data_IF_290559799757
#
_entry.id   IF_290559799757
#
_cell.length_a   1.000
_cell.length_b   1.000
_cell.length_c   1.000
_cell.angle_alpha   90.00
_cell.angle_beta   90.00
_cell.angle_gamma   90.00
#
_symmetry.space_group_name_H-M   'P 1'
#
loop_
_entity.id
_entity.type
_entity.pdbx_description
1 polymer ?
#
# COMPACT_ATOMS: atom_id res chain seq x y z
N UNK A 1 15.81 -5.71 -10.84
CA UNK A 1 14.71 -5.89 -10.75
C UNK A 1 13.68 -4.98 -11.00
N UNK A 2 12.43 -5.57 -12.07
CA UNK A 2 11.90 -5.24 -12.74
C UNK A 2 10.85 -4.03 -12.23
N UNK A 3 10.92 -2.96 -12.21
CA UNK A 3 10.22 -2.12 -11.33
C UNK A 3 10.44 -2.27 -9.82
N UNK A 4 10.94 -2.62 -9.20
CA UNK A 4 11.57 -2.64 -7.74
C UNK A 4 11.64 -1.30 -7.19
N UNK A 5 10.79 -0.72 -6.21
CA UNK A 5 11.06 0.35 -6.06
C UNK A 5 12.00 0.48 -4.81
N UNK A 6 13.64 0.81 -4.67
CA UNK A 6 14.53 1.25 -3.60
C UNK A 6 13.75 1.82 -2.31
N UNK A 7 14.25 1.86 -0.87
CA UNK A 7 14.26 2.72 0.12
C UNK A 7 14.34 4.20 -0.25
N UNK A 8 15.53 4.60 -1.06
CA UNK A 8 15.84 5.77 -1.63
C UNK A 8 15.20 6.26 -2.56
N UNK A 9 14.31 5.72 -3.32
CA UNK A 9 13.36 6.02 -3.84
C UNK A 9 12.05 6.51 -3.69
N UNK A 10 11.93 5.77 -2.45
CA UNK A 10 10.29 5.77 -1.78
C UNK A 10 10.75 7.09 -1.11
N UNK A 11 11.65 7.18 -0.16
CA UNK A 11 12.00 8.31 0.31
C UNK A 11 12.14 9.46 -0.38
N UNK A 12 12.68 9.75 -1.58
CA UNK A 12 12.75 11.06 -2.56
C UNK A 12 11.29 11.42 -3.32
N UNK A 13 10.19 9.69 -3.33
CA UNK A 13 8.82 11.01 -3.94
C UNK A 13 8.18 10.96 -2.53
N UNK A 14 8.56 11.07 -1.03
CA UNK A 14 7.47 11.20 0.14
C UNK A 14 7.23 10.24 0.84
N UNK A 15 7.34 8.90 0.49
CA UNK A 15 7.22 7.37 1.41
C UNK A 15 8.02 7.85 2.72
N UNK A 16 7.60 7.64 3.74
CA UNK A 16 7.41 7.30 5.28
C UNK A 16 8.24 6.08 6.09
N UNK A 17 7.45 5.43 5.54
CA UNK A 17 7.19 4.29 6.74
C UNK A 17 7.25 2.97 5.50
N UNK A 18 7.83 1.95 5.94
CA UNK A 18 7.52 0.76 4.97
C UNK A 18 5.80 0.14 5.65
N UNK A 19 5.35 -0.69 4.63
CA UNK A 19 4.05 -1.23 5.27
C UNK A 19 3.67 -2.66 4.41
N UNK A 20 2.15 -3.39 4.67
CA UNK A 20 1.80 -4.94 4.20
C UNK A 20 -0.01 -4.13 4.10
N UNK A 21 -0.26 -4.60 2.67
CA UNK A 21 -1.70 -4.83 2.71
C UNK A 21 -2.06 -6.28 1.96
N UNK A 22 -2.39 -7.20 3.35
CA UNK A 22 -2.81 -8.69 3.02
C UNK A 22 -1.21 -9.53 2.50
N UNK A 23 -0.55 -8.81 3.66
CA UNK A 23 0.80 -9.68 2.90
C UNK A 23 1.90 -8.99 1.61
N UNK A 24 1.27 -8.16 1.06
CA UNK A 24 1.71 -7.67 -0.19
C UNK A 24 3.02 -6.51 0.40
N UNK A 25 4.16 -6.37 0.08
CA UNK A 25 4.99 -5.28 0.78
C UNK A 25 4.42 -3.62 -0.12
N UNK A 26 4.43 -2.52 0.35
CA UNK A 26 3.71 -1.27 0.18
C UNK A 26 5.07 -0.36 0.86
N UNK A 27 4.84 1.03 0.03
CA UNK A 27 5.77 1.79 1.07
C UNK A 27 4.66 2.98 1.13
N UNK A 28 4.12 3.57 2.50
CA UNK A 28 3.25 4.37 3.16
C UNK A 28 3.99 5.54 3.25
N UNK A 29 3.17 6.78 2.80
CA UNK A 29 3.58 8.07 3.20
C UNK A 29 2.75 8.53 4.46
N UNK A 30 2.73 9.94 4.90
CA UNK A 30 2.29 10.10 6.15
C UNK A 30 0.87 9.42 6.30
N UNK A 31 0.81 8.54 7.25
CA UNK A 31 -0.60 8.42 8.12
C UNK A 31 -1.73 9.28 8.24
N UNK A 32 -0.92 10.44 9.11
CA UNK A 32 -1.58 11.29 9.51
C UNK A 32 -1.93 12.45 8.73
N UNK A 33 -1.16 12.86 7.85
CA UNK A 33 -0.89 13.53 6.77
C UNK A 33 -1.21 13.18 5.11
N UNK A 34 -0.47 13.72 4.53
CA UNK A 34 -0.75 12.81 3.26
C UNK A 34 -0.45 11.27 2.46
N UNK A 35 -1.42 10.67 2.80
CA UNK A 35 -1.45 9.04 3.35
C UNK A 35 -1.34 8.47 1.59
N UNK A 36 -0.06 7.72 1.15
CA UNK A 36 -0.07 7.82 -0.42
C UNK A 36 0.95 6.13 -0.19
N UNK A 37 0.41 5.02 -0.96
CA UNK A 37 0.41 3.92 -0.63
C UNK A 37 1.17 3.52 -2.27
N UNK A 38 2.10 2.79 -1.97
CA UNK A 38 2.78 2.63 -3.59
C UNK A 38 3.51 0.73 -3.01
N UNK A 39 3.43 -0.14 -4.09
CA UNK A 39 3.59 -1.52 -3.77
C UNK A 39 5.34 -1.29 -4.34
N UNK A 40 6.34 -1.82 -2.98
CA UNK A 40 7.75 -2.28 -3.81
C UNK A 40 8.14 -2.79 -4.48
N UNK A 41 7.31 -3.30 -5.60
CA UNK A 41 7.30 -3.76 -6.90
C UNK A 41 6.35 -4.11 -7.86
N UNK A 42 6.53 -3.45 -9.07
CA UNK A 42 5.34 -3.50 -9.54
C UNK A 42 4.67 -4.58 -10.10
N UNK A 43 4.87 -5.83 -10.51
CA UNK A 43 3.90 -6.76 -10.59
C UNK A 43 3.27 -6.81 -9.63
N UNK A 44 3.49 -6.59 -8.25
CA UNK A 44 2.48 -6.80 -7.21
C UNK A 44 1.12 -5.68 -7.24
N UNK A 45 1.27 -4.48 -7.98
CA UNK A 45 0.16 -3.66 -8.43
C UNK A 45 -1.39 -4.30 -8.66
N UNK A 46 -0.73 -5.38 -9.63
CA UNK A 46 -2.05 -5.94 -9.99
C UNK A 46 -2.85 -6.97 -8.86
N UNK A 47 -1.83 -7.69 -8.18
CA UNK A 47 -1.98 -8.33 -7.08
C UNK A 47 -2.84 -7.76 -5.88
N UNK A 48 -2.44 -6.34 -5.86
CA UNK A 48 -3.05 -5.55 -4.87
C UNK A 48 -4.52 -4.56 -5.26
N UNK A 49 -4.01 -4.71 -6.82
CA UNK A 49 -5.36 -4.21 -7.26
C UNK A 49 -6.45 -5.87 -6.88
N UNK A 50 -6.58 -6.56 -7.39
CA UNK A 50 -7.17 -7.85 -7.24
C UNK A 50 -7.50 -7.83 -5.88
N UNK A 51 -6.91 -7.36 -5.08
CA UNK A 51 -7.27 -7.48 -3.39
C UNK A 51 -8.41 -6.81 -2.96
N UNK A 52 -7.90 -5.23 -3.44
CA UNK A 52 -8.95 -4.20 -3.21
C UNK A 52 -10.13 -4.25 -3.99
N UNK A 53 -10.49 -4.91 -4.89
CA UNK A 53 -12.07 -5.27 -5.88
C UNK A 53 -12.63 -6.46 -5.13
N UNK A 54 -11.83 -7.09 -4.53
CA UNK A 54 -12.21 -8.22 -3.12
C UNK A 54 -12.46 -7.64 -1.94
N UNK A 55 -11.86 -6.60 -1.21
CA UNK A 55 -12.39 -6.11 0.01
C UNK A 55 -13.54 -4.98 -0.76
N UNK A 56 -12.96 -4.06 -1.51
CA UNK A 56 -14.18 -3.28 -1.97
C UNK A 56 -16.24 -4.04 -1.94
N UNK A 57 -15.77 -5.34 -2.54
CA UNK A 57 -17.11 -6.49 -2.90
C UNK A 57 -17.26 -6.65 -1.62
N UNK A 58 -16.49 -7.18 -0.23
CA UNK A 58 -16.81 -7.23 0.80
C UNK A 58 -17.83 -6.49 1.50
N UNK A 59 -16.98 -5.06 1.36
CA UNK A 59 -17.67 -3.85 2.02
C UNK A 59 -19.05 -3.30 1.60
N UNK A 60 -19.53 -3.46 0.49
CA UNK A 60 -20.28 -3.22 -0.26
C UNK A 60 -21.56 -4.72 0.12
N UNK A 61 -21.23 -5.79 0.16
CA UNK A 61 -22.01 -6.66 0.47
C UNK A 61 -22.47 -6.33 2.27
N UNK A 62 -21.81 -5.91 2.89
CA UNK A 62 -21.86 -5.16 4.11
C UNK A 62 -22.19 -4.22 4.60
N UNK A 63 -22.73 -3.22 3.64
CA UNK A 63 -23.19 -1.82 3.52
C UNK A 63 -22.70 -1.22 4.05
N UNK A 64 -20.85 -1.49 4.41
CA UNK A 64 -20.20 -0.43 4.91
C UNK A 64 -19.21 0.15 4.14
N UNK A 65 -19.00 1.43 4.80
CA UNK A 65 -17.95 2.15 3.45
C UNK A 65 -17.12 1.59 2.89
N UNK A 66 -16.98 1.79 1.66
CA UNK A 66 -15.41 1.36 1.65
C UNK A 66 -13.94 2.00 2.24
N UNK A 67 -12.88 0.65 2.60
CA UNK A 67 -11.65 1.08 3.81
C UNK A 67 -10.65 0.70 2.94
N UNK A 68 -9.72 0.93 2.72
CA UNK A 68 -8.42 0.08 2.65
C UNK A 68 -7.84 -0.36 3.33
N UNK A 69 -7.64 -1.14 4.62
CA UNK A 69 -6.79 -1.25 5.56
C UNK A 69 -5.27 -1.92 5.54
N UNK A 70 -4.39 -1.21 5.66
CA UNK A 70 -2.82 -1.25 5.68
C UNK A 70 -2.38 -0.98 7.07
N UNK A 71 -1.38 -2.34 7.31
CA UNK A 71 -0.65 -2.89 8.00
C UNK A 71 0.49 -1.12 7.60
N UNK A 72 0.95 -0.46 8.58
CA UNK A 72 2.06 0.53 8.96
C UNK A 72 2.88 -0.15 9.93
N UNK A 73 3.81 -0.02 8.99
CA UNK A 73 5.45 -0.38 9.89
C UNK A 73 6.62 0.32 10.33
N UNK A 74 7.87 0.06 10.19
CA UNK A 74 8.82 1.08 10.48
C UNK A 74 9.28 1.76 9.27
N UNK A 75 9.41 3.00 9.90
CA UNK A 75 9.82 4.06 9.17
C UNK A 75 11.29 3.65 8.08
N UNK A 76 11.18 4.46 6.99
CA UNK A 76 12.22 4.32 5.96
C UNK A 76 13.61 4.49 6.64
N UNK A 77 14.87 3.68 6.70
CA UNK A 77 16.06 4.13 6.73
C UNK A 77 16.98 5.10 5.54
#
# INVERSE_FOLDING_TARGET
MLGYMTAREAKRQGFTHHGKYYGIPVWIGDPHGHCMVATKWAPLEALMTLWHHVEGLIHFMRGTEPSFMFLVGREID
#
